data_IF_203868917080
#
_entry.id   IF_203868917080
#
_cell.length_a   1.000
_cell.length_b   1.000
_cell.length_c   1.000
_cell.angle_alpha   90.00
_cell.angle_beta   90.00
_cell.angle_gamma   90.00
#
_symmetry.space_group_name_H-M   'P 1'
#
loop_
_entity.id
_entity.type
_entity.pdbx_description
1 polymer ?
#
# COMPACT_ATOMS: atom_id res chain seq x y z
N UNK A 1 -15.27 -1.85 -1.25
CA UNK A 1 -15.97 -1.08 -1.21
C UNK A 1 -15.61 0.15 -2.40
N UNK A 2 -16.63 0.67 -3.25
CA UNK A 2 -17.18 1.87 -4.18
C UNK A 2 -16.46 3.53 -3.53
N UNK A 3 -15.83 3.77 -4.13
CA UNK A 3 -15.09 5.44 -4.47
C UNK A 3 -15.57 5.73 -5.69
N UNK A 4 -16.31 7.05 -5.78
CA UNK A 4 -17.13 7.60 -6.38
C UNK A 4 -16.10 9.08 -6.60
N UNK A 5 -15.47 8.94 -8.21
CA UNK A 5 -14.30 9.66 -8.55
C UNK A 5 -14.80 10.51 -9.98
N UNK A 6 -14.61 12.07 -9.22
CA UNK A 6 -14.80 13.22 -10.85
C UNK A 6 -14.60 12.67 -11.58
N UNK A 7 -15.42 13.23 -12.49
CA UNK A 7 -15.52 12.60 -14.07
C UNK A 7 -15.38 11.03 -14.51
N UNK A 8 -16.23 10.37 -13.59
CA UNK A 8 -16.88 9.08 -13.64
C UNK A 8 -17.74 9.29 -14.26
N UNK A 9 -17.90 7.82 -14.50
CA UNK A 9 -19.93 7.52 -15.13
C UNK A 9 -20.82 7.58 -13.46
N UNK A 10 -20.23 6.95 -12.22
CA UNK A 10 -20.55 7.25 -11.64
C UNK A 10 -21.02 8.25 -10.98
N UNK A 11 -20.02 9.29 -10.90
CA UNK A 11 -20.42 10.54 -10.20
C UNK A 11 -21.50 11.52 -11.07
N UNK A 12 -21.43 11.22 -12.41
CA UNK A 12 -22.30 11.50 -13.49
C UNK A 12 -23.61 11.38 -13.37
N UNK A 13 -24.12 9.95 -12.30
CA UNK A 13 -25.20 9.24 -12.39
C UNK A 13 -25.51 9.63 -10.99
N UNK A 14 -24.85 10.83 -10.36
CA UNK A 14 -25.71 10.93 -8.79
C UNK A 14 -25.05 9.90 -7.85
N UNK A 15 -24.44 9.10 -8.22
CA UNK A 15 -24.22 7.58 -7.19
C UNK A 15 -23.63 8.27 -6.13
N UNK A 16 -24.29 8.38 -4.72
CA UNK A 16 -23.20 8.24 -3.39
C UNK A 16 -22.61 7.13 -2.92
N UNK A 17 -21.44 7.78 -2.23
CA UNK A 17 -20.51 6.73 -1.39
C UNK A 17 -21.64 6.29 -0.06
N UNK A 18 -21.36 5.11 0.38
CA UNK A 18 -22.14 5.02 1.55
C UNK A 18 -21.26 5.75 2.67
N UNK A 19 -22.78 6.28 3.74
CA UNK A 19 -22.20 7.32 4.72
C UNK A 19 -21.11 5.94 5.46
N UNK A 20 -20.26 6.98 6.02
CA UNK A 20 -18.65 6.22 6.91
C UNK A 20 -19.06 5.38 7.59
N UNK A 21 -19.75 5.65 8.77
CA UNK A 21 -20.08 4.29 9.61
C UNK A 21 -20.70 3.29 9.15
N UNK A 22 -21.77 3.74 8.12
CA UNK A 22 -21.76 2.00 7.38
C UNK A 22 -21.03 1.44 6.43
N UNK A 23 -20.15 1.96 5.80
CA UNK A 23 -18.90 1.57 4.98
C UNK A 23 -18.06 0.97 6.00
N UNK A 24 -17.72 1.49 7.03
CA UNK A 24 -16.35 0.82 8.21
C UNK A 24 -17.27 -0.95 8.82
N UNK A 25 -18.87 -0.67 9.03
CA UNK A 25 -19.64 -2.19 9.53
C UNK A 25 -19.46 -3.02 8.42
N UNK A 26 -19.91 -2.39 7.10
CA UNK A 26 -19.77 -3.27 6.15
C UNK A 26 -18.14 -4.10 5.80
N UNK A 27 -17.53 -3.08 6.21
CA UNK A 27 -15.59 -3.49 6.01
C UNK A 27 -15.40 -4.45 7.15
N UNK A 28 -16.10 -4.19 7.97
CA UNK A 28 -16.13 -5.03 9.57
C UNK A 28 -16.25 -6.99 9.14
N UNK A 29 -17.86 -6.71 8.78
CA UNK A 29 -18.47 -7.40 8.56
C UNK A 29 -18.27 -8.37 7.32
N UNK A 30 -17.61 -7.54 6.44
CA UNK A 30 -16.81 -8.67 4.84
C UNK A 30 -15.67 -9.15 5.62
N UNK A 31 -14.65 -8.57 6.81
CA UNK A 31 -13.40 -9.18 7.00
C UNK A 31 -14.05 -10.52 7.39
N UNK A 32 -14.34 -10.13 8.65
CA UNK A 32 -15.02 -11.59 9.75
C UNK A 32 -15.84 -12.88 8.66
N UNK A 33 -16.89 -12.01 7.68
CA UNK A 33 -17.13 -13.43 7.37
C UNK A 33 -16.03 -14.26 6.47
N UNK A 34 -15.54 -13.69 5.77
CA UNK A 34 -14.23 -13.66 4.45
C UNK A 34 -13.49 -14.99 5.44
N UNK A 35 -12.89 -13.99 6.42
CA UNK A 35 -11.78 -14.83 7.22
C UNK A 35 -12.36 -16.02 7.99
N UNK A 36 -13.63 -16.44 8.45
CA UNK A 36 -14.35 -17.16 8.87
C UNK A 36 -14.49 -18.16 8.07
N UNK A 37 -14.57 -18.00 6.65
CA UNK A 37 -15.39 -18.75 5.73
C UNK A 37 -13.87 -19.32 4.97
N UNK A 38 -13.06 -19.52 5.45
CA UNK A 38 -11.60 -19.96 4.85
C UNK A 38 -10.86 -18.86 3.81
N UNK A 39 -11.20 -17.62 3.46
CA UNK A 39 -10.71 -16.52 2.46
C UNK A 39 -9.94 -15.73 3.30
N UNK A 40 -8.99 -15.75 4.17
CA UNK A 40 -7.81 -14.76 4.82
C UNK A 40 -7.70 -13.85 3.99
N UNK A 41 -7.79 -12.01 4.47
CA UNK A 41 -7.59 -10.78 3.81
C UNK A 41 -5.92 -11.09 3.96
N UNK A 42 -5.33 -11.05 2.78
CA UNK A 42 -4.21 -10.64 2.55
C UNK A 42 -3.17 -9.53 2.20
N UNK A 43 -4.33 -8.69 1.91
CA UNK A 43 -3.68 -6.71 1.67
C UNK A 43 -5.60 -6.43 1.63
N UNK A 44 -5.68 -4.91 1.64
CA UNK A 44 -6.55 -4.06 2.09
C UNK A 44 -8.06 -4.40 1.19
N UNK A 45 -7.87 -5.42 0.38
CA UNK A 45 -9.30 -5.43 -0.79
C UNK A 45 -9.59 -6.74 -1.02
N UNK A 46 -8.63 -7.66 -0.64
CA UNK A 46 -8.38 -8.97 -1.31
C UNK A 46 -8.11 -9.65 -0.45
N UNK A 47 -8.96 -10.96 -0.35
CA UNK A 47 -9.42 -12.07 0.28
C UNK A 47 -8.36 -13.26 -0.60
N UNK A 48 -8.52 -14.50 0.66
CA UNK A 48 -8.60 -15.98 -0.03
C UNK A 48 -6.73 -15.98 -0.56
N UNK A 49 -6.36 -16.63 -1.51
CA UNK A 49 -5.28 -16.77 -2.11
C UNK A 49 -4.48 -15.79 -2.94
N UNK A 50 -3.09 -15.31 -2.01
CA UNK A 50 -2.34 -14.16 -2.35
C UNK A 50 -2.55 -14.15 -4.14
N UNK A 51 -2.42 -13.10 -4.84
CA UNK A 51 -2.62 -13.19 -6.34
C UNK A 51 -1.13 -12.47 -6.64
N UNK A 52 -0.25 -13.69 -7.35
CA UNK A 52 0.85 -12.97 -7.38
C UNK A 52 1.41 -11.40 -8.36
N UNK A 53 0.46 -11.19 -9.21
CA UNK A 53 0.10 -10.15 -9.57
C UNK A 53 0.00 -8.94 -8.71
N UNK A 54 -1.19 -9.15 -8.01
CA UNK A 54 -0.87 -7.86 -6.89
C UNK A 54 0.21 -7.86 -6.24
N UNK A 55 0.59 -8.79 -5.24
CA UNK A 55 2.23 -8.66 -4.43
C UNK A 55 2.77 -7.93 -5.59
N UNK A 56 3.56 -8.49 -6.56
CA UNK A 56 4.30 -7.74 -7.16
C UNK A 56 4.08 -6.08 -7.05
N UNK A 57 3.18 -5.87 -7.09
CA UNK A 57 3.02 -4.09 -6.49
C UNK A 57 2.97 -3.74 -5.42
N UNK A 58 2.10 -4.18 -4.73
CA UNK A 58 2.43 -3.97 -2.95
C UNK A 58 3.85 -4.65 -2.18
N UNK A 59 4.74 -5.33 -3.19
CA UNK A 59 6.32 -5.36 -2.30
C UNK A 59 7.09 -4.26 -3.52
N UNK A 60 6.44 -3.73 -4.15
CA UNK A 60 7.00 -2.79 -4.93
C UNK A 60 8.31 -3.98 -5.70
N UNK A 61 8.06 -4.98 -5.95
CA UNK A 61 8.95 -5.56 -7.45
C UNK A 61 8.68 -5.10 -8.90
N UNK A 62 9.91 -4.77 -9.19
CA UNK A 62 10.04 -4.44 -10.52
C UNK A 62 8.49 -4.76 -11.65
N UNK A 63 8.11 -3.50 -12.57
CA UNK A 63 6.97 -4.17 -13.58
C UNK A 63 7.43 -3.57 -14.41
N UNK A 64 6.95 -3.70 -15.79
CA UNK A 64 6.82 -2.69 -17.00
C UNK A 64 5.16 -2.72 -17.37
N UNK A 65 4.99 -1.28 -17.70
CA UNK A 65 3.18 -1.52 -18.39
C UNK A 65 3.24 -1.21 -19.60
N UNK A 66 2.52 -2.11 -20.68
CA UNK A 66 2.43 -1.76 -21.84
C UNK A 66 0.62 -1.49 -22.36
N UNK A 67 1.07 -0.72 -22.72
CA UNK A 67 0.05 0.21 -23.56
C UNK A 67 -0.55 1.52 -23.07
N UNK A 68 -1.89 2.04 -23.77
CA UNK A 68 -1.73 3.67 -23.67
C UNK A 68 -2.36 3.05 -21.88
N UNK A 69 -1.34 4.80 -21.17
CA UNK A 69 -1.46 5.23 -19.82
C UNK A 69 -0.85 3.58 -18.95
N UNK A 70 -0.51 2.92 -19.28
CA UNK A 70 0.71 1.79 -18.55
C UNK A 70 1.70 2.44 -17.62
N UNK A 71 1.69 2.26 -16.39
CA UNK A 71 2.51 2.13 -15.74
C UNK A 71 3.60 1.17 -15.31
N UNK A 72 5.04 1.95 -15.31
CA UNK A 72 6.14 0.89 -14.85
C UNK A 72 6.68 1.17 -13.72
N UNK A 73 7.55 0.14 -13.01
CA UNK A 73 8.53 0.70 -11.93
C UNK A 73 9.52 -0.53 -11.87
N UNK A 74 10.60 0.22 -12.32
CA UNK A 74 12.16 -0.91 -12.42
C UNK A 74 13.50 -0.38 -12.45
N UNK A 75 14.45 -1.41 -12.65
CA UNK A 75 15.60 -1.22 -12.15
C UNK A 75 16.45 -1.31 -13.78
N UNK A 76 17.37 -0.33 -13.82
CA UNK A 76 18.34 -0.52 -14.62
C UNK A 76 19.20 0.25 -13.60
N UNK A 77 20.70 -0.89 -13.39
CA UNK A 77 21.62 -0.69 -12.72
C UNK A 77 21.65 -0.26 -11.33
N UNK A 78 21.83 1.00 -10.97
CA UNK A 78 21.40 1.06 -9.49
C UNK A 78 20.52 2.26 -10.05
N UNK A 79 20.00 2.89 -10.82
CA UNK A 79 19.15 3.26 -11.05
C UNK A 79 17.61 3.24 -10.95
N UNK A 80 16.51 3.42 -10.57
CA UNK A 80 14.99 3.32 -9.65
C UNK A 80 14.46 3.96 -11.26
N UNK A 81 13.41 3.65 -11.90
CA UNK A 81 12.73 4.40 -13.42
C UNK A 81 11.47 4.10 -13.10
N UNK A 82 10.65 5.05 -12.70
CA UNK A 82 9.14 5.55 -13.06
C UNK A 82 8.47 5.89 -14.97
N UNK A 83 8.02 4.60 -15.22
CA UNK A 83 7.64 5.23 -16.41
C UNK A 83 5.87 5.08 -16.32
N UNK A 84 5.32 5.91 -17.43
CA UNK A 84 4.19 6.04 -18.01
C UNK A 84 4.17 5.59 -19.66
N UNK A 85 3.45 4.99 -20.19
CA UNK A 85 3.58 4.39 -21.78
C UNK A 85 2.48 5.62 -22.10
N UNK A 86 2.92 6.36 -23.40
CA UNK A 86 4.00 5.77 -24.42
C UNK A 86 6.03 6.33 -24.41
N UNK A 87 5.76 6.91 -23.48
CA UNK A 87 7.13 7.80 -23.74
C UNK A 87 7.47 8.84 -22.39
N UNK A 88 7.35 8.89 -21.28
CA UNK A 88 7.64 9.33 -20.00
C UNK A 88 8.67 8.25 -19.21
N UNK A 89 9.65 8.57 -19.22
CA UNK A 89 10.45 7.90 -18.16
C UNK A 89 11.33 9.02 -16.94
N UNK A 90 11.06 8.39 -16.28
CA UNK A 90 11.79 9.47 -14.70
C UNK A 90 12.50 8.92 -14.28
N UNK A 91 13.60 9.28 -13.68
CA UNK A 91 14.43 8.69 -12.78
C UNK A 91 14.29 9.05 -11.27
N UNK A 92 13.18 8.02 -10.41
CA UNK A 92 13.19 8.62 -9.03
C UNK A 92 14.33 8.37 -8.28
N UNK A 93 14.47 9.27 -7.09
CA UNK A 93 15.05 9.32 -5.98
C UNK A 93 14.94 8.51 -5.36
N UNK A 94 15.35 7.73 -4.67
CA UNK A 94 15.64 6.98 -3.90
C UNK A 94 14.61 6.92 -2.32
N UNK A 95 14.31 8.26 -1.90
CA UNK A 95 13.79 8.58 -1.05
C UNK A 95 12.12 9.01 -1.77
N UNK A 96 12.10 8.76 -3.11
CA UNK A 96 10.80 8.99 -3.97
C UNK A 96 10.12 7.46 -4.13
N UNK A 97 11.14 6.62 -3.87
CA UNK A 97 10.55 5.05 -4.23
C UNK A 97 10.67 4.44 -2.66
N UNK A 98 11.24 5.19 -1.72
CA UNK A 98 11.21 4.69 -0.37
C UNK A 98 9.89 5.37 0.15
N UNK A 99 9.48 6.82 -0.02
CA UNK A 99 7.83 6.39 0.12
C UNK A 99 6.89 6.17 -0.54
N UNK A 100 7.01 5.52 -1.87
CA UNK A 100 5.98 4.62 -2.60
C UNK A 100 5.92 3.31 -2.27
N UNK A 101 7.10 3.05 -1.46
CA UNK A 101 7.01 1.18 -1.17
C UNK A 101 6.52 1.75 0.44
N UNK A 102 6.51 2.62 1.32
CA UNK A 102 5.74 2.90 2.57
C UNK A 102 4.41 2.52 2.39
N UNK A 103 4.15 3.26 1.04
CA UNK A 103 2.21 3.47 0.95
C UNK A 103 1.72 2.21 0.25
N UNK A 104 2.66 1.46 -0.62
CA UNK A 104 2.01 0.23 -1.31
C UNK A 104 1.78 -0.69 0.25
N UNK A 105 3.72 -1.08 0.55
CA UNK A 105 3.56 -1.85 1.42
C UNK A 105 2.93 -2.48 2.95
N UNK A 106 2.68 -1.36 3.60
CA UNK A 106 1.70 -0.99 4.46
C UNK A 106 0.50 -1.39 4.45
N UNK A 107 -0.25 -1.50 2.55
CA UNK A 107 -1.16 -1.92 2.32
C UNK A 107 -1.32 -3.90 2.45
N UNK A 108 -0.61 -4.71 2.76
CA UNK A 108 -0.47 -5.65 2.92
C UNK A 108 -0.13 -6.28 4.56
N UNK A 109 -1.10 -7.14 4.65
CA UNK A 109 -1.16 -7.61 5.84
C UNK A 109 0.04 -8.14 6.77
N UNK A 110 0.98 -8.71 6.00
CA UNK A 110 2.28 -9.17 6.30
C UNK A 110 3.08 -7.65 6.55
N UNK A 111 2.87 -6.34 5.84
CA UNK A 111 3.74 -5.28 5.72
C UNK A 111 4.67 -5.48 5.07
N UNK A 112 5.36 -4.72 5.23
CA UNK A 112 6.93 -4.15 4.77
C UNK A 112 7.91 -4.95 5.25
N UNK A 113 8.42 -5.89 4.10
CA UNK A 113 10.01 -6.83 4.85
C UNK A 113 11.09 -5.72 4.27
N UNK A 114 12.05 -5.23 5.53
CA UNK A 114 12.71 -4.34 5.65
C UNK A 114 13.88 -4.50 4.99
N UNK A 115 14.49 -5.82 4.55
CA UNK A 115 15.59 -6.33 4.10
C UNK A 115 14.81 -6.13 2.54
N UNK A 116 14.12 -6.58 1.84
CA UNK A 116 13.10 -6.32 0.51
C UNK A 116 13.22 -4.74 0.38
N UNK A 117 12.80 -3.97 1.03
CA UNK A 117 12.39 -2.65 1.04
C UNK A 117 14.05 -1.76 0.85
N UNK A 118 14.74 -2.43 1.63
CA UNK A 118 16.30 -1.64 1.49
C UNK A 118 16.62 -2.30 -0.22
N UNK A 119 16.74 -3.36 -0.94
CA UNK A 119 16.89 -4.05 -2.00
C UNK A 119 15.99 -3.04 -3.09
N UNK A 120 14.68 -2.28 -2.99
CA UNK A 120 13.88 -2.11 -3.76
C UNK A 120 14.11 -0.34 -3.62
N UNK A 121 14.89 -0.04 -2.82
CA UNK A 121 14.90 1.74 -3.00
C UNK A 121 16.65 2.14 -2.53
N UNK A 122 17.39 1.24 -1.99
CA UNK A 122 18.85 1.31 -1.78
C UNK A 122 18.94 2.03 -0.51
N UNK A 123 17.92 2.57 0.73
CA UNK A 123 17.76 2.97 2.08
C UNK A 123 17.04 2.60 3.06
N UNK A 124 17.88 2.16 3.83
CA UNK A 124 17.13 1.78 5.37
C UNK A 124 15.54 2.21 5.53
N UNK A 125 15.18 1.08 6.18
CA UNK A 125 13.06 2.06 6.36
C UNK A 125 13.51 3.03 7.22
N UNK A 126 14.30 2.68 8.43
CA UNK A 126 14.53 3.96 9.50
C UNK A 126 14.65 5.35 8.91
N UNK A 127 15.40 5.37 7.65
CA UNK A 127 15.93 6.25 6.91
C UNK A 127 14.66 7.18 6.22
N UNK A 128 13.96 6.66 6.13
CA UNK A 128 12.42 6.42 5.07
C UNK A 128 11.34 7.17 5.60
N UNK A 129 11.05 7.20 7.17
CA UNK A 129 9.71 7.45 7.71
C UNK A 129 10.62 8.12 9.13
N UNK A 130 9.15 9.02 9.14
CA UNK A 130 9.40 9.69 10.88
C UNK A 130 9.90 8.78 11.74
N UNK A 131 10.53 8.66 12.47
CA UNK A 131 11.16 7.85 14.12
C UNK A 131 9.96 8.02 14.96
N UNK A 132 9.92 9.15 15.19
CA UNK A 132 9.60 9.72 16.31
C UNK A 132 7.92 9.37 16.40
N UNK A 133 6.82 9.25 14.80
CA UNK A 133 5.39 8.99 14.64
C UNK A 133 5.83 7.36 14.52
N UNK A 134 6.91 6.57 13.88
CA UNK A 134 6.93 5.25 14.07
C UNK A 134 6.91 4.81 15.41
N UNK A 135 7.70 5.27 16.62
CA UNK A 135 7.88 4.68 17.46
C UNK A 135 6.50 4.93 18.28
N UNK A 136 5.87 5.93 18.46
CA UNK A 136 4.45 6.36 18.82
C UNK A 136 2.83 5.32 18.36
N UNK A 137 3.24 5.29 17.01
CA UNK A 137 2.13 4.58 16.27
C UNK A 137 2.54 3.11 17.33
N UNK A 138 3.55 2.66 17.27
CA UNK A 138 3.95 1.34 17.71
C UNK A 138 3.63 1.03 19.05
N UNK A 139 3.74 2.50 19.98
CA UNK A 139 3.64 2.52 21.52
C UNK A 139 2.18 2.13 21.69
N UNK A 140 1.25 3.11 20.32
CA UNK A 140 -0.11 3.06 20.58
C UNK A 140 -1.20 1.76 20.09
N UNK A 141 -0.36 0.66 19.87
CA UNK A 141 -0.22 -0.63 19.07
C UNK A 141 -1.13 -0.29 17.81
N UNK A 142 -1.34 0.81 16.77
CA UNK A 142 -1.51 0.47 15.29
C UNK A 142 -0.63 0.08 14.48
N UNK A 143 0.80 0.31 14.77
CA UNK A 143 1.90 -0.83 14.33
C UNK A 143 2.39 -2.09 14.96
N UNK A 144 2.90 -2.81 14.28
CA UNK A 144 3.81 -3.64 15.10
C UNK A 144 5.30 -3.88 13.92
N UNK A 145 6.51 -3.63 15.02
CA UNK A 145 7.53 -3.33 14.57
C UNK A 145 8.23 -4.63 14.71
N UNK A 146 9.16 -5.46 13.92
CA UNK A 146 9.76 -6.36 14.37
C UNK A 146 11.31 -6.42 14.02
N UNK A 147 12.10 -7.62 14.08
CA UNK A 147 13.83 -7.02 13.68
C UNK A 147 13.71 -6.61 11.85
N UNK A 148 12.99 -7.99 11.15
CA UNK A 148 12.98 -7.75 9.88
C UNK A 148 11.46 -7.21 9.18
N UNK A 149 10.61 -6.61 9.50
CA UNK A 149 9.14 -6.94 9.60
C UNK A 149 8.55 -5.32 10.09
N UNK A 150 7.81 -4.37 9.24
CA UNK A 150 6.60 -3.57 9.71
C UNK A 150 5.65 -3.43 9.09
N UNK A 151 4.26 -3.74 10.34
CA UNK A 151 2.84 -4.09 9.61
C UNK A 151 2.16 -3.23 10.41
N UNK A 152 0.92 -3.06 9.90
CA UNK A 152 -0.43 -2.59 10.83
C UNK A 152 -0.82 -3.46 11.59
N UNK A 153 -1.07 -3.19 12.84
CA UNK A 153 -2.32 -4.39 13.16
C UNK A 153 -3.44 -4.30 12.90
N UNK A 154 -4.20 -5.47 13.33
CA UNK A 154 -5.64 -5.15 13.06
C UNK A 154 -6.36 -4.33 13.53
N UNK A 155 -5.81 -3.18 14.95
CA UNK A 155 -6.21 -2.17 15.46
C UNK A 155 -6.05 -1.12 14.77
N UNK A 156 -4.85 -1.65 13.20
CA UNK A 156 -3.95 0.41 12.50
C UNK A 156 -4.50 -0.33 11.49
N UNK A 157 -4.85 -1.31 10.97
CA UNK A 157 -5.52 -1.97 9.68
C UNK A 157 -6.72 -0.92 9.10
N UNK A 158 -8.00 -0.30 9.92
CA UNK A 158 -8.85 0.11 9.35
C UNK A 158 -8.16 1.66 9.20
N UNK A 159 -7.06 2.48 9.93
CA UNK A 159 -6.69 3.42 9.33
C UNK A 159 -6.15 3.73 8.54
N UNK A 160 -5.37 3.19 7.92
CA UNK A 160 -4.20 3.04 7.38
C UNK A 160 -3.22 3.68 6.49
N UNK A 161 -4.41 4.94 5.93
CA UNK A 161 -4.33 5.84 4.98
C UNK A 161 -3.65 7.06 6.38
N UNK A 162 -4.63 7.38 7.56
CA UNK A 162 -3.60 8.14 8.34
C UNK A 162 -2.16 7.64 9.07
N UNK A 163 -2.24 6.34 8.73
CA UNK A 163 -0.71 5.50 9.31
C UNK A 163 0.21 6.17 8.31
N UNK A 164 -0.23 6.19 7.39
CA UNK A 164 0.89 5.87 5.95
C UNK A 164 1.39 7.81 6.03
N UNK A 165 0.08 8.96 6.20
CA UNK A 165 0.55 10.26 6.13
C UNK A 165 1.10 10.82 7.46
N UNK A 166 1.12 9.77 8.26
CA UNK A 166 1.71 10.32 9.66
C UNK A 166 3.68 10.23 9.60
N UNK A 167 3.73 8.38 8.68
CA UNK A 167 4.87 8.13 8.38
C UNK A 167 5.73 9.07 7.47
N UNK A 168 5.09 9.43 6.74
CA UNK A 168 5.91 10.04 5.37
C UNK A 168 5.79 11.04 5.17
N UNK A 169 5.31 12.02 6.37
CA UNK A 169 5.78 13.99 6.66
C UNK A 169 6.18 14.31 7.41
#
# INVERSE_FOLDING_TARGET
>A
QLTVEEGTVFAAKGIRPLAENAAAEMYAFTNDYLNCHGYPQYEVSNYGLPCRHNLLYWQGDDYIGIGKSAHGRFRIGNRIYASTHPRNLEELTPAERAEELVIMGLRLNSGIDKRHFKECCGIDFAAAVNQNRLCSLAENGYLEITENHIRATPKGFPLLNRLIEELCC
#
